data_IF_613272013750
#
_entry.id   IF_613272013750
#
_cell.length_a   1.000
_cell.length_b   1.000
_cell.length_c   1.000
_cell.angle_alpha   90.00
_cell.angle_beta   90.00
_cell.angle_gamma   90.00
#
_symmetry.space_group_name_H-M   'P 1'
#
loop_
_entity.id
_entity.type
_entity.pdbx_description
1 polymer ?
#
# COMPACT_ATOMS: atom_id res chain seq x y z
N UNK A 1 -16.96 -35.14 -29.13
CA UNK A 1 -16.07 -35.29 -28.27
C UNK A 1 -15.55 -34.09 -28.47
N UNK A 2 -15.68 -32.87 -26.76
CA UNK A 2 -14.98 -31.72 -26.57
C UNK A 2 -13.83 -31.76 -25.85
N UNK A 3 -12.41 -31.49 -25.92
CA UNK A 3 -11.57 -31.50 -25.77
C UNK A 3 -11.62 -30.87 -24.57
N UNK A 4 -11.62 -31.33 -23.39
CA UNK A 4 -10.96 -30.10 -22.18
C UNK A 4 -9.84 -29.99 -22.01
N UNK A 5 -9.45 -28.73 -21.87
CA UNK A 5 -7.62 -28.33 -21.64
C UNK A 5 -7.53 -29.30 -20.24
N UNK A 6 -5.95 -29.28 -20.38
CA UNK A 6 -5.45 -29.85 -19.36
C UNK A 6 -5.00 -29.15 -18.06
N UNK A 7 -5.34 -29.83 -16.87
CA UNK A 7 -5.28 -28.70 -15.90
C UNK A 7 -3.44 -28.27 -15.14
N UNK A 8 -2.18 -28.42 -16.32
CA UNK A 8 -1.37 -28.12 -16.00
C UNK A 8 -0.97 -27.13 -17.19
N UNK A 9 -1.98 -26.43 -18.10
CA UNK A 9 -1.71 -25.83 -19.03
C UNK A 9 -2.17 -24.10 -18.39
N UNK A 10 -3.08 -24.14 -17.74
CA UNK A 10 -3.45 -22.72 -17.11
C UNK A 10 -2.62 -22.04 -16.66
N UNK A 11 -1.45 -22.22 -15.67
CA UNK A 11 -0.40 -21.25 -14.82
C UNK A 11 0.52 -20.74 -16.05
N UNK A 12 0.49 -21.65 -16.73
CA UNK A 12 1.42 -20.96 -18.00
C UNK A 12 0.67 -20.11 -18.81
N UNK A 13 -0.14 -20.48 -19.28
CA UNK A 13 -0.81 -19.51 -19.88
C UNK A 13 -1.16 -18.11 -19.45
N UNK A 14 -1.78 -18.22 -18.20
CA UNK A 14 -1.57 -16.68 -17.22
C UNK A 14 -0.55 -15.77 -17.13
N UNK A 15 0.58 -16.80 -16.96
CA UNK A 15 2.26 -16.02 -17.43
C UNK A 15 1.84 -15.38 -18.36
N UNK A 16 2.29 -16.04 -19.13
CA UNK A 16 2.11 -15.59 -20.96
C UNK A 16 1.22 -14.15 -21.26
N UNK A 17 -0.06 -14.17 -20.66
CA UNK A 17 -1.09 -13.01 -20.66
C UNK A 17 -0.69 -11.99 -19.53
N UNK A 18 -0.02 -12.06 -18.47
CA UNK A 18 0.57 -11.22 -18.26
C UNK A 18 1.67 -10.68 -18.69
N UNK A 19 2.43 -11.29 -19.03
CA UNK A 19 3.67 -11.01 -19.84
C UNK A 19 3.43 -9.81 -20.97
N UNK A 20 2.34 -10.43 -21.80
CA UNK A 20 1.69 -9.94 -22.72
C UNK A 20 1.36 -8.22 -22.79
N UNK A 21 0.18 -8.20 -21.77
CA UNK A 21 0.16 -7.06 -20.63
C UNK A 21 0.97 -6.11 -20.22
N UNK A 22 1.87 -6.75 -19.81
CA UNK A 22 2.66 -5.39 -19.16
C UNK A 22 3.51 -5.03 -20.07
N UNK A 23 3.92 -5.37 -21.13
CA UNK A 23 5.05 -5.13 -21.84
C UNK A 23 4.63 -3.88 -22.35
N UNK A 24 6.19 -2.98 -22.47
CA UNK A 24 5.61 -1.64 -22.97
C UNK A 24 5.14 -1.34 -24.57
N UNK A 25 4.50 -0.26 -24.88
CA UNK A 25 4.13 -0.55 -26.23
C UNK A 25 5.42 -0.23 -27.28
N UNK A 26 5.51 -0.55 -28.25
CA UNK A 26 6.68 -0.39 -29.22
C UNK A 26 6.54 1.28 -29.75
N UNK A 27 7.74 1.85 -29.70
CA UNK A 27 8.10 3.18 -29.77
C UNK A 27 8.13 2.95 -31.26
N UNK A 28 7.52 4.25 -32.16
CA UNK A 28 6.96 4.44 -33.24
C UNK A 28 8.12 4.76 -34.16
N UNK A 29 8.49 3.94 -35.02
CA UNK A 29 9.69 4.09 -36.02
C UNK A 29 10.62 3.28 -35.11
N UNK A 30 11.17 3.06 -34.31
CA UNK A 30 11.85 2.37 -32.94
C UNK A 30 11.99 0.83 -33.05
N UNK A 31 12.62 -0.47 -34.10
CA UNK A 31 12.38 -1.42 -33.58
C UNK A 31 13.32 -1.76 -32.17
N UNK A 32 12.60 -2.76 -31.04
CA UNK A 32 13.00 -3.24 -30.29
C UNK A 32 13.24 -2.39 -29.05
N UNK A 33 12.58 -0.85 -29.47
CA UNK A 33 12.94 -0.31 -27.49
C UNK A 33 14.22 0.29 -28.47
N UNK A 34 15.27 0.15 -29.23
CA UNK A 34 15.91 1.15 -29.54
C UNK A 34 17.42 0.13 -28.50
N UNK A 35 16.86 -1.11 -28.61
CA UNK A 35 18.35 -2.08 -27.73
C UNK A 35 18.34 -2.49 -28.93
N UNK A 36 20.25 -2.18 -29.27
CA UNK A 36 20.96 -2.57 -30.19
C UNK A 36 21.35 -4.05 -29.78
N UNK A 37 21.53 -4.41 -31.42
CA UNK A 37 21.77 -5.95 -31.51
C UNK A 37 23.01 -6.41 -30.66
N UNK A 38 23.22 -7.41 -30.12
CA UNK A 38 24.12 -8.61 -29.51
C UNK A 38 24.93 -7.87 -30.30
N UNK A 39 26.43 -7.82 -29.34
CA UNK A 39 27.76 -7.02 -29.59
C UNK A 39 28.57 -8.50 -30.20
N UNK A 40 29.14 -8.74 -31.39
CA UNK A 40 29.83 -9.82 -31.31
C UNK A 40 31.58 -9.79 -31.00
N UNK A 41 31.90 -8.28 -30.29
CA UNK A 41 32.83 -8.38 -30.06
C UNK A 41 33.36 -9.17 -28.92
N UNK A 42 34.69 -9.35 -28.86
CA UNK A 42 35.25 -10.05 -26.92
C UNK A 42 35.52 -8.82 -25.94
N UNK A 43 34.56 -8.88 -24.93
CA UNK A 43 34.78 -8.23 -24.40
C UNK A 43 35.99 -7.95 -23.41
N UNK A 44 36.16 -6.34 -23.34
CA UNK A 44 37.95 -6.07 -22.98
C UNK A 44 38.29 -6.80 -21.46
N UNK A 45 39.63 -7.31 -21.60
CA UNK A 45 40.08 -8.54 -20.90
C UNK A 45 40.17 -7.21 -19.19
N UNK A 46 40.91 -6.42 -19.36
CA UNK A 46 40.87 -4.71 -18.67
C UNK A 46 39.28 -5.36 -17.27
N UNK A 47 38.41 -4.72 -18.08
CA UNK A 47 36.60 -5.34 -17.41
C UNK A 47 36.57 -5.91 -17.27
N UNK A 48 36.83 -7.14 -17.44
CA UNK A 48 36.57 -8.11 -17.16
C UNK A 48 37.16 -8.65 -16.05
N UNK A 49 38.38 -8.34 -15.73
CA UNK A 49 39.43 -8.79 -14.64
C UNK A 49 38.86 -8.29 -13.60
N UNK A 50 38.40 -6.65 -13.58
CA UNK A 50 37.80 -6.18 -12.62
C UNK A 50 36.40 -6.17 -12.00
N UNK A 51 35.54 -6.80 -12.93
CA UNK A 51 34.60 -7.53 -12.54
C UNK A 51 34.76 -9.03 -11.73
N UNK A 52 35.46 -9.75 -12.41
CA UNK A 52 35.49 -10.60 -11.58
C UNK A 52 36.21 -10.70 -10.20
N UNK A 53 37.31 -9.62 -9.74
CA UNK A 53 37.72 -9.19 -8.62
C UNK A 53 36.60 -8.52 -8.04
N UNK A 54 35.32 -8.10 -8.12
CA UNK A 54 34.65 -7.33 -7.57
C UNK A 54 33.40 -9.11 -7.12
N UNK A 55 33.56 -9.79 -8.49
CA UNK A 55 32.96 -10.92 -7.80
C UNK A 55 33.24 -11.67 -6.48
N UNK A 56 34.95 -11.98 -6.60
CA UNK A 56 35.40 -12.29 -5.55
C UNK A 56 35.50 -11.85 -4.53
N UNK A 57 35.04 -10.45 -4.60
CA UNK A 57 34.80 -9.95 -2.86
C UNK A 57 33.81 -9.89 -2.31
N UNK A 58 32.61 -10.43 -3.29
CA UNK A 58 31.09 -10.21 -2.93
C UNK A 58 30.93 -11.47 -2.38
N UNK A 59 31.52 -12.65 -3.15
CA UNK A 59 31.63 -14.43 -2.67
C UNK A 59 32.23 -14.46 -1.78
N UNK A 60 33.38 -13.62 -0.88
CA UNK A 60 34.56 -14.20 0.58
C UNK A 60 33.57 -14.79 1.33
N UNK A 61 33.67 -16.01 1.94
CA UNK A 61 32.96 -16.32 3.03
C UNK A 61 32.96 -15.60 4.13
N UNK A 62 34.46 -15.09 3.89
CA UNK A 62 34.47 -14.51 5.66
C UNK A 62 34.10 -12.92 5.83
N UNK A 63 34.60 -12.52 4.87
CA UNK A 63 34.06 -10.80 4.76
C UNK A 63 33.46 -10.77 3.74
N UNK A 64 32.19 -10.80 3.27
CA UNK A 64 31.65 -10.48 2.30
C UNK A 64 31.19 -8.84 1.91
N UNK A 65 31.88 -8.18 1.36
CA UNK A 65 32.40 -6.92 0.39
C UNK A 65 30.56 -6.74 -0.13
N UNK A 66 29.36 -5.84 0.45
CA UNK A 66 28.57 -5.58 -0.24
C UNK A 66 28.40 -4.13 -0.46
N UNK A 67 28.60 -3.64 -1.89
CA UNK A 67 28.51 -2.16 -2.38
C UNK A 67 27.14 -1.56 -1.40
N UNK A 68 26.18 -2.10 -1.64
CA UNK A 68 25.01 -1.34 -0.64
C UNK A 68 25.78 -1.14 0.64
N UNK A 69 26.01 -1.78 1.48
CA UNK A 69 26.62 -1.66 3.10
C UNK A 69 27.12 -0.67 2.66
N UNK A 70 28.02 -0.07 1.98
CA UNK A 70 28.92 0.96 1.88
C UNK A 70 28.03 2.00 1.92
N UNK A 71 27.16 1.45 0.99
CA UNK A 71 26.58 2.94 0.50
C UNK A 71 25.31 3.59 1.54
N UNK A 72 24.89 2.48 2.34
CA UNK A 72 23.74 2.19 3.73
C UNK A 72 24.89 3.12 4.86
N UNK A 73 25.89 2.47 4.97
CA UNK A 73 27.21 3.46 5.91
C UNK A 73 27.35 4.87 5.63
N UNK A 74 27.05 5.19 4.62
CA UNK A 74 27.36 7.08 4.92
C UNK A 74 25.84 7.75 4.49
N UNK A 75 26.67 8.82 5.60
CA UNK A 75 25.44 9.28 6.19
C UNK A 75 24.83 10.31 5.26
N UNK A 76 25.08 11.00 4.18
CA UNK A 76 24.46 11.83 2.99
C UNK A 76 23.35 11.10 2.17
N UNK A 77 23.73 9.11 2.39
CA UNK A 77 22.49 8.19 1.88
C UNK A 77 21.55 8.25 2.63
N UNK A 78 21.66 8.79 4.55
CA UNK A 78 20.60 8.25 5.07
C UNK A 78 19.42 9.89 5.15
N UNK A 79 19.98 11.08 4.19
CA UNK A 79 19.25 12.24 4.49
C UNK A 79 17.76 11.74 3.43
N UNK A 80 16.84 11.95 4.72
CA UNK A 80 15.20 11.91 3.90
C UNK A 80 14.71 12.52 2.16
N UNK A 81 15.71 13.70 2.30
CA UNK A 81 15.58 14.74 1.21
C UNK A 81 16.13 13.85 0.11
N UNK A 82 17.31 13.23 0.17
CA UNK A 82 17.52 12.49 -1.02
C UNK A 82 17.27 11.58 -2.13
N UNK A 83 16.42 10.95 -1.88
CA UNK A 83 15.13 10.22 -2.02
C UNK A 83 14.57 10.98 -3.44
N UNK A 84 13.63 12.38 -2.81
CA UNK A 84 12.66 12.92 -3.68
C UNK A 84 13.74 14.07 -5.06
N UNK A 85 14.99 13.66 -4.62
CA UNK A 85 16.26 14.44 -5.51
C UNK A 85 16.73 13.63 -6.79
N UNK A 86 16.68 12.43 -5.98
CA UNK A 86 17.49 10.90 -7.25
C UNK A 86 15.72 10.79 -8.13
N UNK A 87 14.85 11.17 -7.30
CA UNK A 87 13.49 11.11 -8.81
C UNK A 87 13.23 12.06 -9.30
N UNK A 88 13.66 13.10 -8.86
CA UNK A 88 13.27 14.57 -9.90
C UNK A 88 14.79 14.31 -10.61
N UNK A 89 15.93 14.01 -10.37
CA UNK A 89 17.25 14.11 -11.26
C UNK A 89 17.01 12.82 -12.74
N UNK A 90 16.43 11.64 -11.86
CA UNK A 90 15.70 10.50 -13.21
C UNK A 90 14.98 10.89 -14.19
N UNK A 91 13.68 11.90 -13.51
CA UNK A 91 12.70 12.02 -13.98
C UNK A 91 12.00 10.93 -14.04
N UNK A 92 11.75 10.48 -13.05
CA UNK A 92 10.88 8.89 -13.13
C UNK A 92 9.66 9.33 -12.57
N UNK A 93 8.63 9.04 -12.96
CA UNK A 93 7.23 9.03 -12.19
C UNK A 93 6.59 7.98 -11.31
N UNK A 94 6.87 8.29 -9.89
CA UNK A 94 6.65 7.24 -8.83
C UNK A 94 5.50 6.51 -8.53
N UNK A 95 4.22 7.19 -9.43
CA UNK A 95 2.74 6.67 -9.21
C UNK A 95 3.04 5.89 -11.00
N UNK A 96 3.82 5.90 -11.94
CA UNK A 96 3.51 4.82 -13.12
C UNK A 96 3.77 3.65 -12.94
N UNK A 97 2.51 3.06 -13.63
CA UNK A 97 2.33 1.67 -13.84
C UNK A 97 2.80 1.41 -15.31
N UNK A 98 2.76 -0.08 -15.12
CA UNK A 98 2.89 -0.71 -16.72
C UNK A 98 1.74 -1.34 -17.22
N UNK A 99 0.20 -0.80 -16.53
CA UNK A 99 -0.47 -1.32 -17.30
C UNK A 99 -1.12 0.13 -17.56
N UNK A 100 -1.72 -0.51 -19.06
CA UNK A 100 -2.63 0.87 -19.50
C UNK A 100 -3.50 1.52 -19.16
N UNK A 101 -3.53 2.67 -19.56
CA UNK A 101 -4.42 3.31 -18.26
C UNK A 101 -5.77 3.44 -18.25
N UNK A 102 -6.37 2.56 -19.28
CA UNK A 102 -7.66 2.06 -19.88
C UNK A 102 -8.01 0.79 -18.93
N UNK A 103 -7.10 0.56 -18.36
CA UNK A 103 -7.48 -0.63 -17.26
C UNK A 103 -7.27 -0.48 -16.24
N UNK A 104 -5.92 0.48 -15.57
CA UNK A 104 -5.82 0.84 -14.35
C UNK A 104 -4.80 2.79 -14.32
N UNK A 105 -5.70 3.65 -14.16
CA UNK A 105 -5.06 4.96 -14.36
C UNK A 105 -4.74 5.26 -12.62
N UNK A 106 -3.70 5.44 -12.13
CA UNK A 106 -2.86 5.97 -10.74
C UNK A 106 -3.48 7.23 -10.55
N UNK A 107 -3.71 7.48 -11.35
CA UNK A 107 -4.34 9.25 -11.28
C UNK A 107 -5.95 9.56 -11.65
N UNK A 108 -6.57 8.60 -11.30
CA UNK A 108 -8.30 8.19 -12.28
C UNK A 108 -8.82 8.42 -10.43
N UNK A 109 -8.02 9.46 -9.71
CA UNK A 109 -8.88 9.22 -7.96
C UNK A 109 -9.54 10.49 -8.04
N UNK A 110 -11.24 9.82 -7.71
CA UNK A 110 -12.68 10.95 -7.68
C UNK A 110 -12.41 11.98 -6.53
N UNK A 111 -13.40 13.41 -6.74
CA UNK A 111 -13.46 14.03 -6.04
C UNK A 111 -13.99 13.65 -4.75
N UNK A 112 -14.95 12.82 -4.76
CA UNK A 112 -15.63 12.39 -3.78
C UNK A 112 -15.36 11.33 -3.07
N UNK A 113 -14.14 10.76 -3.53
CA UNK A 113 -13.36 9.82 -2.67
C UNK A 113 -12.13 10.37 -1.51
N UNK A 114 -12.26 12.01 -1.74
CA UNK A 114 -11.34 12.57 -0.96
C UNK A 114 -11.88 13.08 0.79
N UNK A 115 -10.99 12.80 1.45
CA UNK A 115 -11.35 12.62 2.97
C UNK A 115 -12.53 13.83 3.15
N UNK A 116 -12.21 14.67 2.75
CA UNK A 116 -13.34 16.00 2.85
C UNK A 116 -14.32 16.05 2.59
N UNK A 117 -14.47 15.23 0.87
CA UNK A 117 -16.08 15.38 0.46
C UNK A 117 -16.79 14.55 1.17
N UNK A 118 -16.04 13.34 1.81
CA UNK A 118 -16.51 12.15 2.46
C UNK A 118 -17.12 12.75 3.68
N UNK A 119 -16.32 14.05 4.45
CA UNK A 119 -16.76 14.72 5.33
C UNK A 119 -17.99 15.39 5.89
N UNK A 120 -17.69 16.12 4.55
CA UNK A 120 -19.51 16.92 4.00
C UNK A 120 -20.21 16.20 3.78
N UNK A 121 -20.42 15.22 3.22
CA UNK A 121 -21.37 14.21 3.00
C UNK A 121 -22.06 13.31 3.82
N UNK A 122 -21.08 12.71 5.02
CA UNK A 122 -21.20 12.51 6.67
C UNK A 122 -22.21 13.65 7.02
N UNK A 123 -21.80 14.37 7.33
CA UNK A 123 -22.23 15.81 7.71
C UNK A 123 -23.81 15.92 7.48
N UNK A 124 -23.67 16.06 6.42
CA UNK A 124 -25.66 16.62 5.86
C UNK A 124 -25.79 15.96 5.93
N UNK A 125 -25.78 14.06 5.64
CA UNK A 125 -26.57 12.67 6.07
C UNK A 125 -27.36 13.40 7.49
N UNK A 126 -25.78 13.58 8.39
CA UNK A 126 -26.34 13.53 10.10
C UNK A 126 -27.28 14.76 9.98
N UNK A 127 -27.16 15.86 9.74
CA UNK A 127 -28.08 17.22 9.81
C UNK A 127 -29.42 16.79 9.17
N UNK A 128 -29.19 16.24 8.11
CA UNK A 128 -31.05 15.59 7.47
C UNK A 128 -31.81 14.39 8.51
N UNK A 129 -30.99 13.64 9.31
CA UNK A 129 -31.08 12.54 9.99
C UNK A 129 -32.01 13.31 11.51
N UNK A 130 -31.24 14.35 11.85
CA UNK A 130 -31.58 14.79 13.53
C UNK A 130 -33.10 15.94 12.74
N UNK A 131 -32.51 16.68 11.81
CA UNK A 131 -34.05 17.33 11.18
C UNK A 131 -35.33 16.44 11.18
N UNK A 132 -35.04 15.20 10.56
CA UNK A 132 -36.12 14.39 10.81
C UNK A 132 -36.92 13.83 11.99
N UNK A 133 -35.91 13.57 12.70
CA UNK A 133 -36.11 12.99 13.59
C UNK A 133 -36.80 14.03 14.72
N UNK A 134 -36.54 15.28 14.15
CA UNK A 134 -36.78 16.21 14.93
C UNK A 134 -38.41 16.56 15.06
N UNK A 135 -38.58 16.54 13.69
CA UNK A 135 -40.03 16.56 13.07
C UNK A 135 -41.37 15.58 13.70
N UNK A 136 -40.53 14.67 14.30
CA UNK A 136 -41.66 13.06 14.71
C UNK A 136 -40.92 12.95 15.82
N UNK A 137 -41.36 14.10 16.87
CA UNK A 137 -40.79 13.42 18.25
C UNK A 137 -42.26 12.53 18.63
N UNK A 138 -41.68 11.14 18.87
CA UNK A 138 -42.00 9.99 19.95
C UNK A 138 -40.75 10.33 20.71
N UNK A 139 -40.94 11.03 21.92
CA UNK A 139 -40.24 11.42 23.02
C UNK A 139 -40.45 9.83 24.19
N UNK A 140 -40.85 9.23 23.68
CA UNK A 140 -41.34 7.63 24.60
C UNK A 140 -41.63 6.99 23.84
N UNK A 141 -40.41 5.87 23.33
CA UNK A 141 -40.37 4.23 23.21
C UNK A 141 -40.73 3.50 24.31
N UNK A 142 -42.16 2.78 24.28
CA UNK A 142 -42.42 2.42 25.78
C UNK A 142 -42.10 1.02 25.19
N UNK A 143 -40.73 0.38 25.60
CA UNK A 143 -40.25 -0.99 25.87
C UNK A 143 -40.91 -1.48 27.26
N UNK A 144 -42.27 -2.41 26.07
CA UNK A 144 -42.68 -3.57 27.55
C UNK A 144 -41.81 -4.56 27.86
N UNK A 145 -41.54 -4.18 29.23
CA UNK A 145 -40.85 -5.01 29.70
C UNK A 145 -40.79 -6.92 29.13
N UNK A 146 -40.63 -7.91 28.71
CA UNK A 146 -40.99 -9.08 28.70
C UNK A 146 -41.11 -9.40 29.90
N UNK A 147 -42.17 -10.38 29.95
CA UNK A 147 -42.55 -11.15 31.29
C UNK A 147 -41.71 -11.90 31.24
N UNK A 148 -40.11 -12.04 31.49
CA UNK A 148 -39.37 -13.33 32.21
C UNK A 148 -40.00 -13.20 33.67
N UNK A 149 -40.37 -14.74 33.71
CA UNK A 149 -39.98 -14.97 35.62
C UNK A 149 -38.55 -15.45 35.99
N UNK A 150 -38.55 -14.41 37.05
CA UNK A 150 -37.22 -15.02 38.18
C UNK A 150 -36.12 -15.66 36.99
N UNK A 151 -34.84 -14.66 36.51
CA UNK A 151 -33.88 -15.13 36.03
C UNK A 151 -32.84 -13.70 36.43
N UNK A 152 -31.67 -14.33 37.50
CA UNK A 152 -30.28 -13.43 37.81
C UNK A 152 -29.95 -12.36 36.11
N UNK A 153 -29.25 -11.50 37.16
CA UNK A 153 -29.24 -10.10 36.50
C UNK A 153 -27.67 -10.52 34.94
N UNK A 154 -28.01 -10.28 33.73
CA UNK A 154 -26.96 -10.75 33.05
C UNK A 154 -26.55 -9.07 32.75
N UNK A 155 -25.30 -9.12 32.98
CA UNK A 155 -24.68 -7.74 32.52
C UNK A 155 -24.51 -7.75 30.99
N UNK A 156 -24.95 -6.53 30.32
CA UNK A 156 -25.01 -5.98 29.08
C UNK A 156 -23.50 -6.29 28.75
N UNK A 157 -23.17 -6.75 27.51
CA UNK A 157 -21.81 -7.16 27.06
C UNK A 157 -21.02 -5.85 25.89
N UNK A 158 -21.79 -4.82 25.58
CA UNK A 158 -21.37 -4.08 24.47
C UNK A 158 -21.12 -2.13 25.13
N UNK A 159 -20.37 -2.01 25.74
CA UNK A 159 -19.79 -1.05 26.04
C UNK A 159 -18.69 -0.32 25.20
N UNK A 160 -18.65 0.61 24.08
CA UNK A 160 -17.48 1.06 22.88
C UNK A 160 -16.70 1.71 23.99
N UNK A 161 -16.88 2.60 25.00
CA UNK A 161 -16.53 3.46 25.70
C UNK A 161 -16.48 3.33 27.18
N UNK A 162 -15.17 2.61 28.21
CA UNK A 162 -15.74 2.73 29.30
C UNK A 162 -15.72 3.72 30.16
N UNK A 163 -16.90 3.81 30.97
CA UNK A 163 -17.18 4.95 31.97
C UNK A 163 -16.56 4.57 33.30
N UNK A 164 -15.83 4.30 33.89
CA UNK A 164 -15.44 4.42 35.07
C UNK A 164 -15.62 5.19 36.44
N UNK A 165 -16.66 5.82 36.78
CA UNK A 165 -16.80 6.70 38.13
C UNK A 165 -15.61 6.45 39.01
N UNK A 166 -15.23 7.09 39.58
CA UNK A 166 -14.85 7.01 41.41
C UNK A 166 -13.91 6.97 42.00
N UNK A 167 -12.54 7.46 42.56
CA UNK A 167 -11.64 7.20 43.50
C UNK A 167 -10.37 7.65 43.14
N UNK A 168 -9.58 8.74 43.64
CA UNK A 168 -8.54 8.69 44.49
C UNK A 168 -7.49 8.12 43.54
N UNK A 169 -6.58 8.80 42.92
CA UNK A 169 -5.38 9.04 43.07
C UNK A 169 -5.06 10.06 42.00
N UNK A 170 -4.24 11.35 41.75
CA UNK A 170 -3.10 12.40 41.35
C UNK A 170 -1.54 12.07 41.50
N UNK A 171 -1.56 11.17 41.23
CA UNK A 171 0.49 10.46 41.24
C UNK A 171 0.33 9.22 40.53
N UNK A 172 0.15 9.19 39.05
CA UNK A 172 1.09 8.44 38.22
C UNK A 172 0.07 7.88 37.16
N UNK A 173 0.31 8.98 35.80
CA UNK A 173 -0.08 8.40 34.61
C UNK A 173 1.38 7.46 34.06
N UNK A 174 2.06 6.63 33.38
CA UNK A 174 2.80 7.20 32.20
C UNK A 174 1.99 7.31 31.51
N UNK A 175 3.24 8.30 30.39
CA UNK A 175 3.15 8.66 28.94
C UNK A 175 3.48 7.57 28.28
N UNK A 176 2.21 7.35 27.52
CA UNK A 176 2.25 6.84 26.31
C UNK A 176 2.72 7.61 24.98
N UNK A 177 3.26 6.92 24.02
CA UNK A 177 4.24 7.60 22.70
C UNK A 177 3.48 8.37 21.68
N UNK A 178 1.94 8.48 22.04
CA UNK A 178 1.07 9.02 21.50
C UNK A 178 0.21 10.02 22.40
N UNK A 179 -0.04 10.90 22.01
CA UNK A 179 0.25 11.88 23.19
C UNK A 179 -1.59 12.40 23.37
N UNK A 180 -1.48 12.89 24.78
CA UNK A 180 -2.34 13.22 25.79
C UNK A 180 -4.01 12.79 25.54
#
# INVERSE_FOLDING_TARGET
MKLQPSPSEEPQDELRKIRNLLRPPPIPDVPDWGIPAETAEPCDPALRAKLMQFFALKHDPVNPKHFNDSLMSNRSFRNPHLYTKLVEFVDVDERATNFPKDIWDPNDVKPDWFADQIADVQKEQSERQSASQAAGKRSHINFSSAKDKEGAPRKSRFQPYGSSTLGKDLSSRPKTRWGP
#
